data_IF_153232533951
#
_entry.id   IF_153232533951
#
_cell.length_a   1.000
_cell.length_b   1.000
_cell.length_c   1.000
_cell.angle_alpha   90.00
_cell.angle_beta   90.00
_cell.angle_gamma   90.00
#
_symmetry.space_group_name_H-M   'P 1'
#
loop_
_entity.id
_entity.type
_entity.pdbx_description
1 polymer ?
#
# COMPACT_ATOMS: atom_id res chain seq x y z
N UNK A 1 32.26 2.75 32.50
CA UNK A 1 32.75 2.74 31.00
C UNK A 1 31.29 2.70 30.21
N UNK A 2 31.20 4.25 29.67
CA UNK A 2 29.51 4.12 29.07
C UNK A 2 29.34 3.24 27.50
N UNK A 3 28.45 2.45 28.22
CA UNK A 3 27.85 1.44 27.32
C UNK A 3 27.26 2.63 25.95
N UNK A 4 28.08 2.65 24.90
CA UNK A 4 27.08 3.33 23.92
C UNK A 4 25.89 2.60 23.64
N UNK A 5 24.53 3.19 23.52
CA UNK A 5 23.14 2.59 23.37
C UNK A 5 23.35 2.05 22.06
N UNK A 6 22.84 0.64 21.84
CA UNK A 6 22.67 -0.09 20.64
C UNK A 6 21.83 0.72 19.73
N UNK A 7 22.32 1.25 18.69
CA UNK A 7 21.72 1.53 17.68
C UNK A 7 21.76 0.91 16.21
N UNK A 8 20.18 0.57 15.51
CA UNK A 8 20.16 -0.25 14.52
C UNK A 8 19.66 0.88 13.46
N UNK A 9 20.26 1.03 12.85
CA UNK A 9 19.80 1.91 11.30
C UNK A 9 19.31 0.87 10.11
N UNK A 10 18.55 1.22 9.62
CA UNK A 10 18.49 0.86 7.97
C UNK A 10 17.51 1.86 7.26
N UNK A 11 18.44 2.10 6.27
CA UNK A 11 18.36 3.08 4.96
C UNK A 11 17.15 2.25 4.19
N UNK A 12 16.31 2.99 3.79
CA UNK A 12 15.31 2.56 2.81
C UNK A 12 14.55 1.37 2.81
N UNK A 13 13.93 1.45 3.87
CA UNK A 13 13.48 -0.17 4.39
C UNK A 13 12.23 -0.58 3.21
N UNK A 14 12.46 -1.36 2.43
CA UNK A 14 10.94 -1.74 1.95
C UNK A 14 10.09 -1.78 2.14
N UNK A 15 8.78 -1.71 1.96
CA UNK A 15 7.54 -2.05 2.86
C UNK A 15 6.41 -2.71 1.86
N UNK A 16 5.56 -3.42 2.28
CA UNK A 16 4.56 -4.59 1.60
C UNK A 16 3.37 -3.94 0.58
N UNK A 17 2.85 -2.52 1.41
CA UNK A 17 2.11 -1.67 0.34
C UNK A 17 1.99 -0.40 1.25
N UNK A 18 1.64 1.07 0.34
CA UNK A 18 1.33 2.31 1.15
C UNK A 18 0.05 2.82 0.44
N UNK A 19 -0.76 3.29 1.07
CA UNK A 19 -1.82 3.91 0.39
C UNK A 19 -1.68 5.26 -0.13
N UNK A 20 -0.38 5.73 0.15
CA UNK A 20 -0.19 7.05 0.03
C UNK A 20 1.39 6.93 -0.64
N UNK A 21 1.66 8.31 -1.63
CA UNK A 21 3.16 8.37 -2.09
C UNK A 21 2.94 9.70 -1.63
N UNK A 22 2.92 10.19 -0.61
CA UNK A 22 3.11 11.46 -0.20
C UNK A 22 4.38 11.59 0.74
N UNK A 23 4.59 10.73 1.45
CA UNK A 23 5.55 10.56 2.33
C UNK A 23 6.39 9.16 2.27
N UNK A 24 7.76 9.04 1.96
CA UNK A 24 8.74 7.89 2.13
C UNK A 24 9.07 7.89 3.15
N UNK A 25 9.94 6.45 4.24
CA UNK A 25 10.49 6.11 5.20
C UNK A 25 11.96 6.14 4.48
N UNK A 26 13.01 7.18 4.26
CA UNK A 26 13.90 7.20 3.90
C UNK A 26 15.23 6.17 5.11
N UNK A 27 14.90 6.27 5.94
CA UNK A 27 15.75 5.47 7.15
C UNK A 27 14.96 5.84 8.16
N UNK A 28 15.14 3.98 9.22
CA UNK A 28 14.71 4.15 10.44
C UNK A 28 15.59 4.04 11.50
N UNK A 29 16.12 4.58 12.30
CA UNK A 29 17.18 4.15 12.71
C UNK A 29 16.53 4.12 14.77
N UNK A 30 16.60 2.40 15.29
CA UNK A 30 15.85 2.07 16.08
C UNK A 30 17.03 2.39 17.78
N UNK A 31 16.80 3.15 18.19
CA UNK A 31 17.44 3.60 20.07
C UNK A 31 16.93 2.78 20.63
N UNK A 32 17.72 2.47 21.82
CA UNK A 32 17.23 2.37 23.14
C UNK A 32 15.98 2.85 23.88
N UNK A 33 15.65 4.83 23.50
CA UNK A 33 15.07 5.85 24.56
C UNK A 33 14.04 6.17 23.11
N UNK A 34 14.61 5.94 21.85
CA UNK A 34 13.34 5.92 20.72
C UNK A 34 13.20 4.92 19.16
N UNK A 35 12.35 5.40 18.53
CA UNK A 35 12.88 5.05 17.07
C UNK A 35 12.30 6.53 15.92
N UNK A 36 13.32 6.48 15.41
CA UNK A 36 13.45 8.00 14.47
C UNK A 36 13.10 7.06 12.81
N UNK A 37 12.07 8.15 12.49
CA UNK A 37 11.72 7.72 11.36
C UNK A 37 12.79 8.74 10.34
N UNK A 38 13.44 8.71 9.40
CA UNK A 38 13.36 10.51 8.72
C UNK A 38 12.63 9.87 7.44
N UNK A 39 11.41 11.26 6.93
CA UNK A 39 10.99 11.24 6.24
C UNK A 39 10.93 12.07 5.09
N UNK A 40 11.16 11.65 4.19
CA UNK A 40 10.54 12.45 2.85
C UNK A 40 9.15 12.78 2.42
N UNK A 41 8.39 13.82 1.85
CA UNK A 41 7.65 13.97 2.26
C UNK A 41 7.40 14.48 0.20
N UNK A 42 6.30 14.16 -0.68
CA UNK A 42 6.07 14.41 -2.34
C UNK A 42 4.87 14.75 -2.25
N UNK A 43 4.83 16.21 -2.27
CA UNK A 43 3.25 16.77 -2.44
C UNK A 43 2.96 17.88 -3.49
N UNK A 44 1.76 18.33 -3.87
CA UNK A 44 2.16 19.59 -4.92
C UNK A 44 2.00 20.76 -4.18
N UNK A 45 2.86 21.29 -4.88
CA UNK A 45 3.59 22.83 -4.10
C UNK A 45 2.79 23.31 -3.71
N UNK A 46 2.92 24.44 -2.86
CA UNK A 46 1.89 25.27 -2.36
C UNK A 46 0.55 24.90 -1.84
N UNK A 47 0.16 23.60 -1.16
CA UNK A 47 -0.05 22.30 -1.05
C UNK A 47 0.31 22.13 0.49
N UNK A 48 -0.64 21.60 1.43
CA UNK A 48 -0.28 21.18 2.72
C UNK A 48 -0.18 19.95 2.77
N UNK A 49 0.72 19.30 3.67
CA UNK A 49 0.44 17.74 4.14
C UNK A 49 0.03 18.33 6.05
N UNK A 50 -0.06 16.80 6.29
CA UNK A 50 0.05 17.08 8.06
C UNK A 50 -0.10 15.53 8.52
N UNK A 51 0.32 15.33 10.06
CA UNK A 51 0.70 14.43 10.32
C UNK A 51 0.50 14.40 11.72
N UNK A 52 -0.72 13.46 12.27
CA UNK A 52 -1.22 13.79 13.05
C UNK A 52 -0.98 13.54 14.37
N UNK A 53 -1.56 13.73 15.45
CA UNK A 53 -0.80 13.42 16.94
C UNK A 53 -0.68 11.98 17.00
N UNK A 54 -1.44 11.46 16.71
CA UNK A 54 -2.25 9.83 17.15
C UNK A 54 -1.41 8.77 16.51
N UNK A 55 -0.23 9.12 15.66
CA UNK A 55 0.66 8.27 14.88
C UNK A 55 1.20 7.66 15.53
N UNK A 56 0.91 6.09 15.21
CA UNK A 56 1.71 5.21 15.68
C UNK A 56 2.65 4.33 14.57
N UNK A 57 3.96 3.32 15.26
CA UNK A 57 4.33 2.45 14.85
C UNK A 57 3.64 1.10 15.56
N UNK A 58 2.99 0.09 14.42
CA UNK A 58 2.81 -0.92 14.95
C UNK A 58 3.81 -2.47 14.17
N UNK A 59 4.14 -2.94 15.29
CA UNK A 59 5.24 -4.04 15.43
C UNK A 59 4.48 -5.23 16.85
N UNK A 60 4.53 -6.58 15.96
CA UNK A 60 4.52 -7.33 16.72
C UNK A 60 2.95 -7.72 17.87
N UNK A 61 1.90 -6.65 17.41
CA UNK A 61 0.43 -6.82 17.86
C UNK A 61 0.57 -5.38 18.94
N UNK A 62 1.58 -4.28 18.97
CA UNK A 62 1.56 -3.43 20.24
C UNK A 62 1.92 -2.05 19.32
N UNK A 63 1.49 -1.00 19.81
CA UNK A 63 1.48 0.33 19.08
C UNK A 63 2.72 0.87 19.72
N UNK A 64 3.13 1.59 19.38
CA UNK A 64 4.37 2.74 20.07
C UNK A 64 4.04 3.96 19.60
N UNK A 65 3.81 5.13 20.41
CA UNK A 65 3.18 6.40 19.80
C UNK A 65 4.44 7.20 19.60
N UNK A 66 3.78 8.27 18.42
CA UNK A 66 4.66 9.05 18.41
C UNK A 66 5.24 10.14 19.25
N UNK A 67 5.83 10.97 19.57
CA UNK A 67 5.84 11.79 20.32
C UNK A 67 6.23 13.20 20.14
N UNK A 68 7.09 13.48 18.57
CA UNK A 68 6.75 14.21 18.26
C UNK A 68 7.38 14.46 16.76
N UNK A 69 7.37 15.29 16.00
CA UNK A 69 7.88 15.82 14.89
C UNK A 69 9.38 16.94 14.87
N UNK A 70 10.26 16.63 14.22
CA UNK A 70 11.13 17.48 13.88
C UNK A 70 11.71 18.18 12.40
N UNK A 71 10.99 19.40 12.50
CA UNK A 71 10.68 19.81 10.76
C UNK A 71 9.70 20.24 10.69
N UNK A 72 8.47 19.39 11.07
CA UNK A 72 7.03 19.39 11.14
C UNK A 72 6.22 19.57 12.43
N UNK A 73 5.23 20.09 12.42
CA UNK A 73 4.71 19.88 14.12
C UNK A 73 3.42 19.28 13.94
N UNK A 74 2.98 18.53 14.70
CA UNK A 74 2.16 17.31 14.64
C UNK A 74 1.09 18.18 15.22
N UNK A 75 -0.48 17.47 13.95
CA UNK A 75 -1.77 18.36 14.05
C UNK A 75 -1.46 19.75 13.09
N UNK A 76 -0.57 20.41 12.90
CA UNK A 76 -0.49 21.76 12.34
C UNK A 76 -0.78 20.67 10.39
N UNK A 77 -0.80 21.79 9.72
CA UNK A 77 -0.92 22.28 8.73
C UNK A 77 1.01 22.34 8.15
N UNK A 78 1.16 21.88 6.98
CA UNK A 78 2.99 22.11 6.69
C UNK A 78 2.83 22.24 5.61
N UNK A 79 2.66 23.25 4.70
CA UNK A 79 2.65 24.29 3.67
C UNK A 79 4.02 23.34 2.73
N UNK A 80 4.10 23.28 1.84
CA UNK A 80 4.77 22.11 0.99
C UNK A 80 5.32 23.56 0.06
N UNK A 81 6.70 23.80 0.09
CA UNK A 81 7.49 24.61 -0.71
C UNK A 81 7.65 24.64 -1.98
N UNK A 82 8.07 25.24 -3.06
CA UNK A 82 7.63 25.42 -4.44
C UNK A 82 8.66 24.54 -4.81
N UNK A 83 9.19 23.51 -4.50
CA UNK A 83 9.76 21.91 -5.21
C UNK A 83 8.59 20.70 -4.91
N UNK A 84 7.76 21.35 -4.07
CA UNK A 84 7.36 19.92 -4.02
C UNK A 84 7.03 19.22 -2.89
N UNK A 85 8.88 19.59 -2.20
CA UNK A 85 9.51 18.28 -1.34
C UNK A 85 10.09 18.84 -0.24
N UNK A 86 10.02 18.00 0.54
CA UNK A 86 10.61 18.48 1.97
C UNK A 86 10.69 17.38 3.05
N UNK A 87 11.89 17.46 3.97
CA UNK A 87 12.38 16.15 4.65
C UNK A 87 11.58 16.38 6.49
N UNK A 88 11.95 15.77 7.35
CA UNK A 88 11.16 15.94 8.36
C UNK A 88 11.57 14.33 9.07
N UNK A 89 11.14 14.45 10.43
CA UNK A 89 11.57 13.16 11.29
C UNK A 89 10.43 13.29 12.44
N UNK A 90 10.25 12.15 12.32
CA UNK A 90 9.08 11.69 13.25
C UNK A 90 9.26 11.18 14.13
N UNK A 91 9.57 10.94 15.58
CA UNK A 91 9.99 10.46 16.50
C UNK A 91 9.03 9.54 17.40
N UNK A 92 9.68 8.23 17.51
CA UNK A 92 8.33 7.35 18.59
C UNK A 92 8.97 6.92 19.42
N UNK A 93 7.80 6.22 20.50
CA UNK A 93 8.11 5.26 20.82
C UNK A 93 9.40 3.97 20.73
N UNK A 94 10.87 3.64 21.50
CA UNK A 94 11.49 2.76 21.26
C UNK A 94 10.82 1.49 20.75
N UNK A 95 10.69 0.96 19.78
CA UNK A 95 10.79 -0.33 19.42
C UNK A 95 12.08 -1.30 19.92
N UNK A 96 11.77 -2.29 19.92
CA UNK A 96 12.71 -3.69 20.46
C UNK A 96 13.67 -3.69 19.42
N UNK A 97 15.07 -3.96 20.04
CA UNK A 97 16.55 -4.00 18.61
C UNK A 97 15.82 -5.10 17.75
N UNK A 98 15.47 -5.82 18.29
CA UNK A 98 15.24 -7.48 17.16
C UNK A 98 14.00 -7.42 16.15
N UNK A 99 13.11 -6.10 16.38
CA UNK A 99 12.13 -5.94 15.24
C UNK A 99 12.49 -5.97 14.05
N UNK A 100 11.66 -6.88 13.40
CA UNK A 100 11.95 -7.34 11.76
C UNK A 100 10.80 -6.46 10.80
N UNK A 101 10.10 -6.24 11.43
CA UNK A 101 9.21 -5.41 10.76
C UNK A 101 8.14 -4.78 11.67
N UNK A 102 7.68 -3.44 10.96
CA UNK A 102 6.68 -2.89 11.54
C UNK A 102 5.69 -1.89 10.66
N UNK A 103 4.47 -1.72 11.02
CA UNK A 103 3.52 -0.61 10.31
C UNK A 103 3.92 0.53 10.85
N UNK A 104 3.54 1.69 9.65
CA UNK A 104 3.69 3.23 10.46
C UNK A 104 1.99 3.20 9.93
N UNK A 105 1.20 3.90 10.89
CA UNK A 105 -0.11 4.52 10.74
C UNK A 105 -0.03 5.81 11.26
N UNK A 106 -0.39 6.90 10.61
CA UNK A 106 -0.76 8.10 10.46
C UNK A 106 -1.60 8.46 11.77
N UNK A 107 -2.99 7.50 11.22
CA UNK A 107 -3.87 7.56 12.42
C UNK A 107 -4.97 6.99 12.03
N UNK A 108 -6.29 6.16 12.83
CA UNK A 108 -6.99 5.44 12.96
C UNK A 108 -8.36 5.48 11.38
N UNK A 109 -7.92 6.80 11.47
CA UNK A 109 -8.92 7.39 10.01
C UNK A 109 -8.61 6.38 8.79
N UNK A 110 -9.87 6.15 7.68
CA UNK A 110 -9.24 5.38 6.52
C UNK A 110 -8.47 5.94 5.41
N UNK A 111 -8.28 7.20 5.32
CA UNK A 111 -7.40 8.09 4.57
C UNK A 111 -6.40 8.51 4.96
N UNK A 112 -6.01 8.15 5.88
CA UNK A 112 -4.64 8.83 6.74
C UNK A 112 -3.66 7.86 6.11
N UNK A 113 -2.54 8.37 6.15
CA UNK A 113 -1.27 7.73 5.62
C UNK A 113 -1.19 6.65 6.26
N UNK A 114 -0.90 5.11 5.37
CA UNK A 114 -0.42 3.94 6.05
C UNK A 114 0.58 3.57 5.06
N UNK A 115 1.56 3.27 5.88
CA UNK A 115 2.69 2.13 5.06
C UNK A 115 2.96 0.76 6.13
N UNK A 116 2.75 -0.04 5.64
CA UNK A 116 2.31 -1.52 6.00
C UNK A 116 3.76 -2.61 5.82
N UNK A 117 3.73 -3.30 6.97
CA UNK A 117 5.07 -4.50 6.66
C UNK A 117 6.64 -3.45 5.96
N UNK A 118 6.89 -2.70 6.78
CA UNK A 118 8.00 -2.02 6.37
C UNK A 118 8.91 -3.39 6.87
N UNK A 119 9.79 -3.56 6.21
CA UNK A 119 10.87 -4.54 6.64
C UNK A 119 12.22 -4.00 6.95
N UNK A 120 12.96 -4.30 7.96
CA UNK A 120 14.08 -3.77 8.77
C UNK A 120 15.16 -4.72 8.42
N UNK A 121 15.47 -6.16 8.10
CA UNK A 121 16.10 -7.18 7.64
C UNK A 121 16.07 -7.19 6.19
N UNK A 122 15.23 -7.26 5.44
CA UNK A 122 15.63 -7.87 3.57
C UNK A 122 15.48 -6.62 3.24
N UNK A 123 16.37 -6.50 2.11
CA UNK A 123 16.44 -5.16 1.41
C UNK A 123 15.01 -5.15 0.14
N UNK A 124 14.84 -6.37 0.05
CA UNK A 124 13.47 -6.81 -1.10
C UNK A 124 12.36 -7.37 0.28
N UNK A 125 11.21 -7.10 -0.33
CA UNK A 125 10.17 -7.86 0.21
C UNK A 125 10.43 -9.25 -0.72
N UNK A 126 10.25 -10.39 -0.15
CA UNK A 126 10.25 -11.30 -0.75
C UNK A 126 9.05 -12.09 -1.19
N UNK A 127 8.53 -11.80 -3.07
CA UNK A 127 7.22 -12.08 -3.42
C UNK A 127 6.41 -13.56 -3.08
N UNK A 128 5.85 -13.83 -3.17
CA UNK A 128 5.48 -15.56 -2.58
C UNK A 128 5.59 -16.46 -3.94
N UNK A 129 5.89 -17.09 -3.98
CA UNK A 129 5.91 -17.86 -5.54
C UNK A 129 4.23 -18.69 -5.78
N UNK A 130 4.25 -18.42 -7.46
CA UNK A 130 2.81 -18.29 -7.61
C UNK A 130 2.99 -20.69 -7.70
N UNK A 131 2.44 -20.90 -7.02
CA UNK A 131 1.56 -22.16 -6.98
C UNK A 131 1.75 -22.43 -8.36
N UNK A 132 2.51 -23.61 -8.32
CA UNK A 132 2.41 -24.45 -9.15
C UNK A 132 1.22 -24.91 -10.47
N UNK A 133 -0.10 -25.30 -9.84
CA UNK A 133 -1.01 -25.08 -10.21
C UNK A 133 -1.85 -23.65 -11.15
N UNK A 134 -1.32 -22.36 -10.59
CA UNK A 134 -1.19 -21.42 -11.62
C UNK A 134 0.00 -20.88 -12.43
N UNK A 135 1.18 -21.63 -12.21
CA UNK A 135 2.18 -21.48 -13.41
C UNK A 135 2.09 -21.32 -15.06
N UNK A 136 0.90 -22.22 -15.16
CA UNK A 136 0.68 -22.07 -16.78
C UNK A 136 -0.61 -21.20 -16.95
N UNK A 137 0.55 -20.75 -18.11
CA UNK A 137 -0.03 -19.55 -18.44
C UNK A 137 -1.02 -19.67 -19.65
N UNK A 138 -2.35 -19.29 -19.24
CA UNK A 138 -3.89 -19.15 -20.12
C UNK A 138 -3.65 -19.64 -21.53
N UNK A 139 -3.70 -21.03 -22.53
CA UNK A 139 -4.32 -20.83 -23.57
C UNK A 139 -4.72 -19.42 -24.31
N UNK A 140 -4.16 -18.77 -24.83
CA UNK A 140 -5.43 -17.81 -25.74
C UNK A 140 -6.61 -18.30 -26.53
N UNK A 141 -7.72 -18.34 -25.43
CA UNK A 141 -9.10 -19.31 -26.49
C UNK A 141 -8.77 -18.36 -27.99
N UNK A 142 -8.43 -18.67 -28.83
CA UNK A 142 -8.59 -18.10 -30.08
C UNK A 142 -9.96 -18.81 -31.26
N UNK A 143 -10.74 -19.33 -30.37
CA UNK A 143 -11.91 -20.03 -30.79
C UNK A 143 -13.03 -19.10 -30.74
N UNK A 144 -12.96 -18.30 -29.91
CA UNK A 144 -14.08 -16.88 -29.58
C UNK A 144 -14.06 -16.15 -30.64
N UNK A 145 -15.77 -16.53 -30.99
CA UNK A 145 -16.53 -15.62 -31.89
C UNK A 145 -16.39 -14.42 -31.64
N UNK A 146 -15.89 -13.64 -32.51
CA UNK A 146 -16.79 -12.02 -32.17
C UNK A 146 -17.71 -11.62 -32.64
N UNK A 147 -18.81 -11.68 -31.86
CA UNK A 147 -20.04 -11.59 -31.66
C UNK A 147 -20.65 -10.66 -30.48
N UNK A 148 -21.78 -9.74 -30.91
CA UNK A 148 -22.31 -9.34 -29.65
C UNK A 148 -23.36 -9.88 -29.38
N UNK A 149 -23.32 -10.37 -28.51
CA UNK A 149 -23.91 -11.29 -27.46
C UNK A 149 -23.98 -10.85 -26.05
N UNK A 150 -24.83 -10.77 -25.12
CA UNK A 150 -25.37 -10.31 -23.90
C UNK A 150 -24.41 -11.91 -23.05
N UNK A 151 -23.63 -11.96 -22.23
CA UNK A 151 -23.56 -13.23 -21.53
C UNK A 151 -22.84 -12.63 -20.02
N UNK A 152 -22.95 -13.41 -18.91
CA UNK A 152 -22.18 -13.28 -17.54
C UNK A 152 -21.10 -14.09 -18.01
N UNK A 153 -19.59 -13.34 -17.44
CA UNK A 153 -18.45 -14.29 -17.41
C UNK A 153 -18.16 -14.07 -15.59
N UNK A 154 -17.74 -15.70 -15.20
CA UNK A 154 -17.35 -15.51 -13.89
C UNK A 154 -15.30 -14.94 -14.27
N UNK A 155 -15.20 -14.54 -13.34
CA UNK A 155 -14.11 -14.10 -13.08
C UNK A 155 -13.57 -14.59 -11.15
N UNK A 156 -12.51 -15.17 -11.01
CA UNK A 156 -11.79 -15.52 -10.26
C UNK A 156 -10.35 -15.49 -9.84
N UNK A 157 -9.70 -15.54 -8.98
CA UNK A 157 -8.92 -15.50 -8.74
C UNK A 157 -7.90 -15.45 -7.31
N UNK A 158 -6.53 -15.64 -6.97
CA UNK A 158 -6.00 -14.95 -5.80
C UNK A 158 -5.20 -14.11 -5.89
N UNK A 159 -5.04 -13.43 -4.73
CA UNK A 159 -4.14 -12.40 -4.77
C UNK A 159 -3.19 -12.61 -3.71
N UNK A 160 -1.97 -12.81 -4.17
CA UNK A 160 -0.88 -13.54 -3.15
C UNK A 160 -0.33 -12.21 -2.42
N UNK A 161 0.24 -12.36 -1.43
CA UNK A 161 0.14 -11.29 -0.14
C UNK A 161 -0.76 -10.50 0.37
N UNK A 162 -1.93 -10.68 -0.02
CA UNK A 162 -2.80 -9.87 0.07
C UNK A 162 -3.15 -10.43 1.85
N UNK A 163 -3.29 -8.78 2.42
CA UNK A 163 -3.76 -9.03 3.78
C UNK A 163 -4.96 -8.19 3.80
N UNK A 164 -5.71 -8.42 4.82
CA UNK A 164 -7.08 -8.07 5.15
C UNK A 164 -7.68 -6.34 6.02
N UNK A 165 -6.08 -6.21 6.08
CA UNK A 165 -5.92 -4.92 6.46
C UNK A 165 -5.97 -3.49 5.64
N UNK A 166 -5.96 -4.52 3.73
CA UNK A 166 -5.94 -3.58 3.01
C UNK A 166 -8.28 -2.97 3.02
N UNK A 167 -8.36 -1.90 3.15
CA UNK A 167 -10.09 -1.54 3.13
C UNK A 167 -10.07 -1.12 1.19
N UNK A 168 -9.09 -0.51 0.86
CA UNK A 168 -9.79 -0.11 -0.59
C UNK A 168 -10.24 -1.46 -1.17
N UNK A 169 -11.50 -0.90 -2.10
CA UNK A 169 -12.66 -1.79 -2.55
C UNK A 169 -11.92 -2.25 -3.76
N UNK A 170 -11.74 -3.90 -4.28
CA UNK A 170 -11.25 -4.62 -5.10
C UNK A 170 -13.11 -4.16 -6.31
N UNK A 171 -12.70 -4.09 -7.06
CA UNK A 171 -13.49 -4.07 -8.51
C UNK A 171 -13.09 -4.50 -9.89
N UNK A 172 -13.76 -5.06 -10.40
CA UNK A 172 -13.72 -5.42 -11.94
C UNK A 172 -14.31 -3.85 -12.51
N UNK A 173 -13.61 -3.64 -13.84
CA UNK A 173 -13.61 -2.72 -14.57
C UNK A 173 -14.02 -3.03 -16.05
N UNK A 174 -15.26 -2.92 -16.15
CA UNK A 174 -15.84 -3.01 -17.58
C UNK A 174 -15.83 -2.21 -18.68
N UNK A 175 -15.11 -1.45 -19.94
CA UNK A 175 -15.59 -0.82 -20.43
C UNK A 175 -16.69 -0.84 -21.83
N UNK A 176 -17.96 -0.64 -21.64
CA UNK A 176 -18.98 -0.78 -22.84
C UNK A 176 -18.67 -0.12 -24.12
N UNK A 177 -18.10 -1.26 -25.08
CA UNK A 177 -17.92 -0.91 -25.94
C UNK A 177 -18.62 -0.15 -27.52
N UNK A 178 -19.93 -0.16 -27.26
CA UNK A 178 -20.86 0.65 -27.67
C UNK A 178 -20.88 2.08 -26.99
N UNK A 179 -21.00 2.03 -25.49
CA UNK A 179 -21.56 4.20 -24.90
C UNK A 179 -20.06 4.21 -24.49
N UNK A 180 -19.16 3.91 -24.59
CA UNK A 180 -17.77 3.93 -23.74
C UNK A 180 -17.92 3.71 -22.38
N UNK A 181 -18.58 3.77 -21.74
CA UNK A 181 -18.96 3.85 -20.07
C UNK A 181 -18.07 2.77 -19.41
N UNK A 182 -17.87 2.89 -18.48
CA UNK A 182 -17.23 2.32 -17.19
C UNK A 182 -18.07 1.41 -16.73
N UNK A 183 -18.13 0.63 -16.50
CA UNK A 183 -19.14 -0.71 -15.47
C UNK A 183 -17.91 -0.73 -14.69
N UNK A 184 -18.02 -0.44 -13.44
CA UNK A 184 -17.59 -0.71 -12.06
C UNK A 184 -18.35 -1.90 -11.62
N UNK A 185 -17.45 -3.16 -10.68
CA UNK A 185 -18.66 -4.11 -10.09
C UNK A 185 -17.83 -4.67 -8.69
N UNK A 186 -18.42 -4.25 -7.75
CA UNK A 186 -17.60 -4.49 -6.36
C UNK A 186 -17.04 -6.06 -6.49
N UNK A 187 -15.95 -6.33 -5.73
CA UNK A 187 -15.06 -7.89 -6.07
C UNK A 187 -15.06 -7.77 -4.04
N UNK A 188 -15.37 -8.80 -3.64
CA UNK A 188 -14.97 -9.21 -2.48
C UNK A 188 -14.29 -10.31 -2.24
N UNK A 189 -12.82 -10.00 -2.10
CA UNK A 189 -11.91 -10.14 -1.56
C UNK A 189 -11.58 -10.94 0.08
N UNK A 190 -11.74 -12.34 0.02
CA UNK A 190 -11.54 -12.62 1.27
C UNK A 190 -10.45 -12.79 1.99
N UNK A 191 -10.48 -13.38 3.42
CA UNK A 191 -8.94 -13.09 4.28
C UNK A 191 -7.75 -13.63 3.18
N UNK A 192 -7.72 -15.23 2.65
CA UNK A 192 -6.89 -15.78 2.05
C UNK A 192 -6.46 -15.22 0.61
N UNK A 193 -7.21 -13.92 0.63
CA UNK A 193 -6.72 -13.35 -0.97
C UNK A 193 -7.85 -13.98 -2.05
N UNK A 194 -8.42 -14.97 -2.10
CA UNK A 194 -9.51 -15.42 -2.89
C UNK A 194 -10.67 -14.55 -3.45
N UNK A 195 -10.78 -14.13 -4.26
CA UNK A 195 -12.24 -14.01 -4.65
C UNK A 195 -12.89 -14.33 -5.94
N UNK A 196 -14.19 -14.17 -6.23
CA UNK A 196 -14.91 -14.72 -7.34
C UNK A 196 -16.32 -13.59 -7.71
N UNK A 197 -16.12 -12.98 -8.71
CA UNK A 197 -17.21 -12.25 -9.09
C UNK A 197 -18.01 -12.79 -10.57
N UNK A 198 -19.16 -11.85 -10.77
CA UNK A 198 -19.58 -11.92 -12.06
C UNK A 198 -19.58 -10.84 -12.84
N UNK A 199 -19.41 -10.56 -14.05
CA UNK A 199 -19.28 -9.84 -14.62
C UNK A 199 -20.17 -9.95 -15.92
N UNK A 200 -21.50 -8.69 -15.98
CA UNK A 200 -22.48 -8.70 -17.77
C UNK A 200 -21.30 -7.84 -18.55
N UNK A 201 -21.05 -8.67 -19.69
CA UNK A 201 -20.54 -8.50 -20.96
C UNK A 201 -21.43 -8.52 -22.21
N UNK A 202 -21.15 -7.73 -23.01
CA UNK A 202 -21.94 -7.64 -24.19
C UNK A 202 -21.20 -8.06 -25.36
N UNK A 203 -20.06 -8.42 -25.51
CA UNK A 203 -19.08 -9.23 -26.20
C UNK A 203 -17.88 -9.84 -25.70
N UNK A 204 -16.73 -10.75 -26.25
CA UNK A 204 -15.53 -10.83 -25.65
C UNK A 204 -15.22 -9.25 -25.43
N UNK A 205 -14.62 -9.44 -24.22
CA UNK A 205 -13.85 -8.17 -23.76
C UNK A 205 -12.63 -8.49 -22.98
N UNK A 206 -11.82 -7.51 -22.39
CA UNK A 206 -11.04 -7.18 -21.35
C UNK A 206 -12.13 -6.96 -20.73
N UNK A 207 -11.49 -7.78 -19.09
CA UNK A 207 -11.75 -6.75 -17.69
C UNK A 207 -10.55 -6.70 -17.06
N UNK A 208 -10.78 -5.79 -16.25
CA UNK A 208 -9.46 -5.84 -15.41
C UNK A 208 -9.98 -5.52 -13.83
N UNK A 209 -8.90 -5.94 -13.14
CA UNK A 209 -9.67 -5.55 -11.71
C UNK A 209 -8.64 -4.90 -11.33
N UNK A 210 -9.08 -4.19 -10.74
CA UNK A 210 -8.81 -2.51 -9.64
C UNK A 210 -8.88 -2.41 -8.43
N UNK A 211 -7.49 -2.17 -7.75
CA UNK A 211 -7.76 -1.30 -6.54
C UNK A 211 -8.10 -0.40 -6.37
N UNK A 212 -8.74 0.50 -5.44
CA UNK A 212 -9.24 2.10 -4.82
C UNK A 212 -9.54 2.56 -6.25
N UNK A 213 -8.84 3.62 -6.34
CA UNK A 213 -8.97 4.34 -7.79
C UNK A 213 -7.95 4.43 -8.82
N UNK A 214 -6.97 3.56 -8.05
CA UNK A 214 -5.68 3.03 -9.15
C UNK A 214 -6.18 2.04 -10.42
N UNK A 215 -5.85 2.39 -11.26
CA UNK A 215 -6.38 1.40 -12.51
C UNK A 215 -4.41 0.58 -12.30
N UNK A 216 -4.60 -0.72 -12.16
CA UNK A 216 -3.60 -1.73 -12.43
C UNK A 216 -2.85 -1.78 -13.93
N UNK A 217 -2.63 -0.40 -14.24
CA UNK A 217 -2.05 -0.23 -15.58
C UNK A 217 -1.20 -0.80 -15.88
N UNK A 218 -1.23 -2.08 -16.46
CA UNK A 218 0.53 -2.64 -16.88
C UNK A 218 1.68 -1.75 -17.06
N UNK A 219 2.81 -1.98 -16.74
CA UNK A 219 3.84 -1.15 -16.35
C UNK A 219 4.95 -1.38 -17.96
N UNK A 220 5.51 -0.47 -18.40
CA UNK A 220 5.77 -0.45 -20.31
C UNK A 220 6.21 -1.70 -20.37
#
# INVERSE_FOLDING_TARGET
MGAFAQQREVALPPSVHSNTTSVEIRRATLADTATVLDIDAFFRPGWWIKIASDSYLQADGKKYAVRRGEGIDLDSLFWMPASGEASFKLVFEPLPQNTQTFDFIESDCDNCFKIWGVDLVNKRIPLPQIPQEYRQLSKQDTGIPVAWQKGKAVVSGRLLGYGPQIKEEFHFLYINPVSGQEKKTSVQVKADGTFRGEVELLSPARITLALGAARLTDAP
#
